data_IF_815719701007
#
_entry.id   IF_815719701007
#
_cell.length_a   1.000
_cell.length_b   1.000
_cell.length_c   1.000
_cell.angle_alpha   90.00
_cell.angle_beta   90.00
_cell.angle_gamma   90.00
#
_symmetry.space_group_name_H-M   'P 1'
#
loop_
_entity.id
_entity.type
_entity.pdbx_description
1 polymer ?
#
# COMPACT_ATOMS: atom_id res chain seq x y z
N UNK A 1 40.73 -13.94 17.30
CA UNK A 1 38.89 -13.70 17.26
C UNK A 1 38.95 -12.78 15.95
N UNK A 2 38.81 -13.71 14.71
CA UNK A 2 38.31 -13.31 13.34
C UNK A 2 37.49 -12.26 13.68
N UNK A 3 37.13 -10.84 13.96
CA UNK A 3 36.34 -10.13 14.06
C UNK A 3 35.48 -9.95 12.83
N UNK A 4 34.62 -11.04 11.94
CA UNK A 4 34.04 -10.55 11.03
C UNK A 4 33.41 -9.79 10.54
N UNK A 5 33.90 -9.50 9.08
CA UNK A 5 33.43 -7.53 8.83
C UNK A 5 32.22 -7.65 8.68
N UNK A 6 31.62 -6.70 8.91
CA UNK A 6 30.14 -6.63 8.89
C UNK A 6 30.14 -5.62 7.39
N UNK A 7 29.80 -6.31 6.63
CA UNK A 7 29.29 -5.54 4.93
C UNK A 7 28.13 -5.01 4.42
N UNK A 8 27.66 -3.65 4.87
CA UNK A 8 26.61 -3.37 4.41
C UNK A 8 26.39 -3.54 2.51
N UNK A 9 25.21 -3.92 1.99
CA UNK A 9 24.84 -3.78 0.51
C UNK A 9 23.75 -3.44 0.41
N UNK A 10 23.23 -2.30 -0.93
CA UNK A 10 22.13 -2.01 -1.09
C UNK A 10 21.28 -2.74 -1.82
N UNK A 11 19.94 -3.17 -1.45
CA UNK A 11 18.90 -4.50 -2.42
C UNK A 11 17.93 -3.88 -2.34
N UNK A 12 17.23 -4.77 -3.30
CA UNK A 12 15.80 -4.16 -3.02
C UNK A 12 15.06 -5.37 -1.90
N UNK A 13 13.69 -4.87 -1.88
CA UNK A 13 13.32 -5.34 -0.53
C UNK A 13 12.40 -7.04 -0.84
N UNK A 14 12.37 -7.21 -2.38
CA UNK A 14 11.98 -8.62 -2.60
C UNK A 14 13.42 -9.27 -2.65
N UNK A 15 14.55 -8.59 -2.90
CA UNK A 15 15.86 -9.75 -3.06
C UNK A 15 16.34 -10.03 -1.71
N UNK A 16 16.35 -9.46 -0.89
CA UNK A 16 16.53 -9.43 0.74
C UNK A 16 15.73 -10.10 1.66
N UNK A 17 14.74 -9.68 1.48
CA UNK A 17 13.21 -11.41 1.89
C UNK A 17 13.92 -12.54 1.34
N UNK A 18 13.83 -12.73 -0.03
CA UNK A 18 14.53 -13.95 -0.48
C UNK A 18 15.45 -14.58 0.38
N UNK A 19 16.87 -13.83 0.41
CA UNK A 19 17.58 -14.43 1.21
C UNK A 19 17.48 -14.80 2.04
N UNK A 20 16.88 -13.67 3.62
CA UNK A 20 16.72 -14.50 4.53
C UNK A 20 16.09 -15.52 4.68
N UNK A 21 14.86 -15.84 4.07
CA UNK A 21 14.11 -17.07 3.59
C UNK A 21 15.09 -18.76 3.72
N UNK A 22 15.95 -18.00 2.78
CA UNK A 22 16.44 -18.83 2.01
C UNK A 22 17.68 -19.60 3.49
N UNK A 23 18.61 -18.28 3.82
CA UNK A 23 19.34 -18.45 4.75
C UNK A 23 18.59 -19.07 6.46
N UNK A 24 17.54 -18.26 6.77
CA UNK A 24 16.49 -18.50 7.75
C UNK A 24 17.31 -17.70 8.75
N UNK A 25 17.85 -16.50 8.27
CA UNK A 25 18.27 -15.11 8.88
C UNK A 25 17.55 -14.31 9.53
N UNK A 26 17.20 -13.72 10.35
CA UNK A 26 16.17 -12.83 11.14
C UNK A 26 15.80 -11.59 10.01
N UNK A 27 14.63 -11.24 9.98
CA UNK A 27 14.53 -9.69 9.78
C UNK A 27 13.80 -8.89 10.45
N UNK A 28 14.67 -7.51 10.10
CA UNK A 28 14.69 -6.75 10.55
C UNK A 28 13.69 -5.67 9.82
N UNK A 29 12.75 -4.64 10.41
CA UNK A 29 12.24 -3.40 9.80
C UNK A 29 12.50 -1.82 10.86
N UNK A 30 12.54 -0.84 10.32
CA UNK A 30 12.52 0.29 11.27
C UNK A 30 11.29 0.56 11.82
N UNK A 31 11.09 0.72 13.19
CA UNK A 31 10.06 1.04 13.84
C UNK A 31 9.46 2.18 13.20
N UNK A 32 9.60 3.35 12.23
CA UNK A 32 8.93 4.21 11.73
C UNK A 32 7.80 3.55 10.84
N UNK A 33 8.82 2.95 9.93
CA UNK A 33 7.79 1.95 8.74
C UNK A 33 7.01 1.03 9.37
N UNK A 34 7.37 0.23 10.44
CA UNK A 34 6.17 -0.47 10.88
C UNK A 34 5.00 0.28 11.53
N UNK A 35 5.48 1.12 12.01
CA UNK A 35 4.38 2.22 12.52
C UNK A 35 3.52 2.80 11.37
N UNK A 36 4.04 3.32 9.90
CA UNK A 36 2.94 3.75 9.08
C UNK A 36 2.47 2.51 8.67
N UNK A 37 2.97 0.94 7.99
CA UNK A 37 2.39 0.19 7.09
C UNK A 37 1.92 -0.91 7.99
N UNK A 38 2.16 -1.05 9.14
CA UNK A 38 1.80 -2.20 9.70
C UNK A 38 0.12 -2.68 9.92
N UNK A 39 -0.32 -3.62 9.21
CA UNK A 39 -1.66 -3.82 9.50
C UNK A 39 -1.35 -4.73 10.66
N UNK A 40 -1.93 -4.28 12.14
CA UNK A 40 -2.41 -5.18 13.11
C UNK A 40 -3.76 -6.20 12.23
N UNK A 41 -4.10 -7.38 12.04
CA UNK A 41 -4.90 -8.57 11.99
C UNK A 41 -5.42 -8.16 13.44
N UNK A 42 -6.52 -7.88 13.80
CA UNK A 42 -7.72 -7.63 15.09
C UNK A 42 -7.41 -8.54 15.67
N UNK A 43 -7.11 -8.72 17.14
CA UNK A 43 -6.63 -9.86 17.62
C UNK A 43 -8.33 -10.74 18.33
N UNK A 44 -9.09 -10.19 17.90
CA UNK A 44 -10.65 -10.47 18.52
C UNK A 44 -11.70 -10.65 17.57
N UNK A 45 -11.60 -12.07 17.10
CA UNK A 45 -12.60 -12.71 16.17
C UNK A 45 -12.43 -13.80 15.00
N UNK A 46 -12.61 -14.48 15.53
CA UNK A 46 -12.89 -15.78 14.67
C UNK A 46 -13.80 -15.41 13.36
N UNK A 47 -13.69 -14.94 11.90
CA UNK A 47 -14.10 -15.03 11.13
C UNK A 47 -12.65 -15.06 9.75
N UNK A 48 -13.23 -15.80 8.65
CA UNK A 48 -12.72 -16.75 7.62
C UNK A 48 -11.82 -15.28 7.05
N UNK A 49 -10.29 -15.11 7.14
CA UNK A 49 -9.54 -14.60 6.16
C UNK A 49 -9.02 -14.82 5.13
N UNK A 50 -9.92 -15.18 4.15
CA UNK A 50 -9.83 -15.55 3.12
C UNK A 50 -8.37 -15.52 2.36
N UNK A 51 -7.38 -16.09 1.90
CA UNK A 51 -5.87 -16.09 1.75
C UNK A 51 -5.85 -14.94 0.43
N UNK A 52 -6.84 -14.63 -0.15
CA UNK A 52 -6.78 -13.36 -1.08
C UNK A 52 -6.12 -12.25 -0.72
N UNK A 53 -6.51 -11.97 0.97
CA UNK A 53 -6.29 -10.17 1.22
C UNK A 53 -4.95 -10.13 1.98
N UNK A 54 -4.46 -11.15 2.25
CA UNK A 54 -2.77 -11.23 2.26
C UNK A 54 -1.74 -11.00 0.82
N UNK A 55 -2.31 -10.73 -0.39
CA UNK A 55 -1.63 -10.41 -1.39
C UNK A 55 -1.97 -9.05 -2.35
N UNK A 56 -2.89 -8.13 -1.63
CA UNK A 56 -3.40 -6.78 -1.89
C UNK A 56 -1.59 -6.47 -2.04
N UNK A 57 -1.11 -6.14 -3.01
CA UNK A 57 0.21 -5.41 -3.30
C UNK A 57 0.15 -3.77 -2.54
N UNK A 58 1.14 -3.39 -1.43
CA UNK A 58 1.05 -2.01 -1.02
C UNK A 58 1.57 -1.50 -1.87
N UNK A 59 -0.06 -0.93 -2.39
CA UNK A 59 -0.23 -0.30 -3.23
C UNK A 59 0.32 1.36 -2.36
N UNK A 60 1.34 1.71 -2.35
CA UNK A 60 2.16 3.35 -2.79
C UNK A 60 1.26 4.59 -1.95
N UNK A 61 0.26 4.12 -1.07
CA UNK A 61 -0.88 4.95 -0.78
C UNK A 61 -0.16 5.75 0.36
N UNK A 62 0.67 5.37 0.89
CA UNK A 62 1.48 6.52 2.14
C UNK A 62 2.63 7.53 1.56
N UNK A 63 1.96 8.24 0.92
CA UNK A 63 2.62 9.85 0.03
C UNK A 63 1.31 10.79 1.22
N UNK A 64 0.92 10.49 2.44
CA UNK A 64 0.20 11.07 3.04
C UNK A 64 0.64 12.22 4.23
N UNK A 65 1.86 12.56 3.72
CA UNK A 65 1.92 13.61 4.79
C UNK A 65 2.15 14.79 3.11
N UNK A 66 0.97 15.69 4.08
CA UNK A 66 0.84 17.23 3.00
C UNK A 66 -0.41 17.19 2.25
N UNK A 67 -1.33 16.80 2.78
CA UNK A 67 -3.09 16.89 1.93
C UNK A 67 -3.95 17.84 2.72
N UNK A 68 -3.55 19.42 3.28
CA UNK A 68 -4.43 20.11 3.17
C UNK A 68 -5.57 21.17 2.71
N UNK A 69 -4.87 20.39 1.36
CA UNK A 69 -6.35 20.70 0.45
C UNK A 69 -7.02 20.04 0.24
N UNK A 70 -8.41 20.62 0.36
CA UNK A 70 -9.60 20.08 0.42
C UNK A 70 -10.19 19.45 -1.56
N UNK A 71 -9.53 19.81 -1.93
CA UNK A 71 -9.86 19.41 -3.34
C UNK A 71 -9.09 18.19 -3.90
N UNK A 72 -7.73 18.28 -2.91
CA UNK A 72 -7.01 16.95 -3.47
C UNK A 72 -7.58 15.47 -2.26
N UNK A 73 -8.50 16.08 -1.45
CA UNK A 73 -9.13 15.06 -0.42
C UNK A 73 -9.98 14.40 -1.65
N UNK A 74 -11.08 15.14 -2.27
CA UNK A 74 -12.01 14.76 -2.93
C UNK A 74 -11.37 13.64 -3.91
N UNK A 75 -10.33 14.47 -4.64
CA UNK A 75 -9.81 13.77 -5.78
C UNK A 75 -9.68 12.42 -5.67
N UNK A 76 -8.77 12.10 -4.55
CA UNK A 76 -8.94 10.79 -4.16
C UNK A 76 -9.68 10.03 -3.76
N UNK A 77 -10.82 10.14 -3.04
CA UNK A 77 -12.10 9.65 -2.88
C UNK A 77 -12.35 9.19 -4.39
N UNK A 78 -12.71 10.26 -5.37
CA UNK A 78 -13.25 10.20 -6.85
C UNK A 78 -12.41 9.23 -7.15
N UNK A 79 -10.84 8.71 -6.97
CA UNK A 79 -10.04 8.03 -7.46
C UNK A 79 -10.24 6.56 -7.16
N UNK A 80 -10.36 6.35 -5.75
CA UNK A 80 -11.29 5.54 -4.65
C UNK A 80 -12.04 5.21 -5.52
N UNK A 81 -13.23 5.27 -5.30
CA UNK A 81 -14.75 4.92 -6.18
C UNK A 81 -14.79 4.58 -7.27
N UNK A 82 -13.85 5.24 -8.29
CA UNK A 82 -13.24 4.73 -10.10
C UNK A 82 -12.99 3.24 -9.52
N UNK A 83 -11.99 2.95 -9.09
CA UNK A 83 -11.04 1.72 -8.67
C UNK A 83 -11.96 0.54 -8.29
N UNK A 84 -12.83 1.10 -7.31
CA UNK A 84 -14.03 0.32 -6.52
C UNK A 84 -15.43 -0.15 -7.92
N UNK A 85 -15.58 1.08 -8.74
CA UNK A 85 -16.50 0.46 -9.71
C UNK A 85 -15.99 0.02 -11.07
N UNK A 86 -14.50 -0.36 -11.38
CA UNK A 86 -13.91 -0.90 -12.48
C UNK A 86 -13.84 -2.92 -11.53
N UNK A 87 -13.15 -2.92 -10.58
CA UNK A 87 -13.44 -4.02 -9.85
C UNK A 87 -15.13 -4.79 -9.77
N UNK A 88 -16.04 -4.20 -9.77
CA UNK A 88 -17.56 -4.28 -9.79
C UNK A 88 -17.89 -4.25 -11.07
N UNK A 89 -17.03 -3.89 -12.02
CA UNK A 89 -18.17 -4.02 -13.33
C UNK A 89 -18.78 -3.19 -13.88
N UNK A 90 -18.76 -2.04 -12.83
CA UNK A 90 -20.06 -1.06 -12.82
C UNK A 90 -19.60 -0.05 -13.74
N UNK A 91 -19.33 -0.64 -15.01
CA UNK A 91 -18.98 0.80 -16.62
C UNK A 91 -19.65 1.90 -16.40
N UNK A 92 -21.15 1.80 -15.95
CA UNK A 92 -21.78 3.12 -16.11
C UNK A 92 -21.32 4.01 -15.19
N UNK A 93 -21.00 3.90 -13.87
CA UNK A 93 -20.81 4.46 -12.70
C UNK A 93 -19.26 4.53 -12.98
N UNK A 94 -18.52 3.97 -13.51
CA UNK A 94 -17.17 3.99 -13.48
C UNK A 94 -16.48 5.61 -14.63
N UNK A 95 -17.50 5.24 -16.00
CA UNK A 95 -17.64 6.24 -16.27
C UNK A 95 -18.41 8.03 -16.08
N UNK A 96 -18.83 7.40 -15.31
CA UNK A 96 -19.48 9.01 -14.43
C UNK A 96 -18.77 9.28 -13.21
N UNK A 97 -17.86 8.60 -13.09
CA UNK A 97 -16.87 9.59 -12.27
C UNK A 97 -15.39 9.48 -12.83
N UNK A 98 -15.41 8.86 -13.64
CA UNK A 98 -14.12 9.27 -14.97
C UNK A 98 -14.27 11.08 -15.51
N UNK A 99 -16.08 11.26 -15.90
CA UNK A 99 -15.98 12.84 -16.45
C UNK A 99 -16.07 13.45 -14.93
N UNK A 100 -16.43 13.37 -13.82
CA UNK A 100 -16.34 13.73 -12.84
C UNK A 100 -14.64 14.51 -12.14
N UNK A 101 -13.84 13.27 -12.10
CA UNK A 101 -12.66 14.01 -11.72
C UNK A 101 -12.03 14.74 -13.09
N UNK A 102 -12.40 14.58 -14.21
CA UNK A 102 -11.77 15.41 -15.41
C UNK A 102 -12.16 16.88 -15.20
N UNK A 103 -13.91 16.62 -14.94
CA UNK A 103 -14.14 17.95 -14.49
C UNK A 103 -13.45 19.00 -13.70
N UNK A 104 -13.15 18.34 -12.14
CA UNK A 104 -12.26 18.75 -10.86
C UNK A 104 -10.66 18.86 -11.39
N UNK A 105 -10.23 18.42 -12.62
CA UNK A 105 -8.71 18.42 -12.46
C UNK A 105 -9.15 19.53 -13.88
N UNK A 106 -10.03 19.98 -14.47
CA UNK A 106 -10.12 21.15 -15.75
C UNK A 106 -10.67 22.40 -14.77
N UNK A 107 -11.16 22.41 -13.98
CA UNK A 107 -11.53 23.44 -13.30
C UNK A 107 -10.63 24.14 -11.66
N UNK A 108 -9.33 23.37 -12.05
CA UNK A 108 -7.89 24.06 -11.21
C UNK A 108 -7.34 24.57 -12.27
#
# INVERSE_FOLDING_TARGET
MDVGSVDEVDSRPSDAIALALKFAVPIYVNEEVMNEVAFLPDKDGEEETTEEDLFKQPDLAEQTEKITDPFTRKLNRLQTDLKSAIDNEDYEKAASLRDEIKKLELSR
#
